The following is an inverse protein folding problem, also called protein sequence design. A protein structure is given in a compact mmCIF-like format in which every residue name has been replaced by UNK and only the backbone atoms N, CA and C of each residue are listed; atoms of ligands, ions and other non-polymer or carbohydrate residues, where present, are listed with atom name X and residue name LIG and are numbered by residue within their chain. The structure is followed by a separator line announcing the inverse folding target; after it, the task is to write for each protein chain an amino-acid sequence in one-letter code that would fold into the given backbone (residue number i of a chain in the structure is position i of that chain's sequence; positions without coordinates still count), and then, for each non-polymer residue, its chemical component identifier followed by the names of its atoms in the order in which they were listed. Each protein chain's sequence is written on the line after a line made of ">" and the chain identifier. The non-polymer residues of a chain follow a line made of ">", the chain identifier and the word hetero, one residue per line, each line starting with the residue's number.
data_IF_652738984118
#
_entry.id   IF_652738984118
#
_cell.length_a   1.000
_cell.length_b   1.000
_cell.length_c   1.000
_cell.angle_alpha   90.00
_cell.angle_beta   90.00
_cell.angle_gamma   90.00
#
_symmetry.space_group_name_H-M   'P 1'
#
loop_
_entity.id
_entity.type
_entity.pdbx_description
1 polymer ?
#
# COMPACT_ATOMS: atom_id res chain seq x y z
N UNK A 1 -30.43 11.20 -35.79
CA UNK A 1 -29.27 11.62 -34.89
C UNK A 1 -29.32 12.17 -33.23
N UNK A 2 -29.49 11.56 -32.50
CA UNK A 2 -30.01 12.29 -31.07
C UNK A 2 -29.15 13.52 -30.68
N UNK A 3 -29.00 14.53 -30.31
CA UNK A 3 -28.23 14.95 -30.06
C UNK A 3 -28.19 15.15 -28.23
N UNK A 4 -27.00 14.01 -27.90
CA UNK A 4 -26.41 13.88 -26.50
C UNK A 4 -26.36 15.36 -26.04
N UNK A 5 -27.72 15.19 -24.94
CA UNK A 5 -27.47 16.91 -24.38
C UNK A 5 -26.27 16.69 -23.32
N UNK A 6 -25.22 17.87 -23.22
CA UNK A 6 -24.00 17.57 -22.33
C UNK A 6 -24.71 17.10 -21.01
N UNK A 7 -24.00 16.63 -20.14
CA UNK A 7 -24.13 16.01 -18.95
C UNK A 7 -24.61 17.37 -18.01
N UNK A 8 -25.54 17.47 -17.08
CA UNK A 8 -25.96 18.39 -16.49
C UNK A 8 -24.49 18.82 -15.17
N UNK A 9 -24.27 19.79 -14.59
CA UNK A 9 -23.30 19.93 -13.53
C UNK A 9 -23.34 18.77 -12.61
N UNK A 10 -24.87 19.12 -11.84
CA UNK A 10 -24.60 17.73 -10.50
C UNK A 10 -24.38 16.28 -11.26
N UNK A 11 -24.67 15.95 -12.45
CA UNK A 11 -24.08 14.34 -12.85
C UNK A 11 -22.53 14.67 -13.24
N UNK A 12 -22.02 15.41 -13.52
CA UNK A 12 -20.82 15.82 -13.68
C UNK A 12 -20.13 15.27 -12.55
N UNK A 13 -20.57 16.08 -11.40
CA UNK A 13 -20.01 16.28 -10.04
C UNK A 13 -19.95 14.86 -9.70
N UNK A 14 -21.12 14.47 -9.38
CA UNK A 14 -21.23 12.97 -9.06
C UNK A 14 -20.61 11.96 -9.45
N UNK A 15 -20.03 12.13 -10.92
CA UNK A 15 -18.86 11.22 -11.87
C UNK A 15 -17.87 11.22 -11.09
N UNK A 16 -17.18 12.22 -11.16
CA UNK A 16 -16.17 13.19 -10.74
C UNK A 16 -15.89 12.35 -8.99
N UNK A 17 -16.86 12.50 -8.23
CA UNK A 17 -17.05 12.08 -6.83
C UNK A 17 -16.85 10.03 -6.68
N UNK A 18 -17.33 10.23 -7.52
CA UNK A 18 -17.44 8.37 -7.58
C UNK A 18 -15.92 8.08 -7.73
N UNK A 19 -15.28 8.16 -9.27
CA UNK A 19 -13.85 8.08 -9.68
C UNK A 19 -12.88 8.53 -8.42
N UNK A 20 -13.22 9.91 -7.78
CA UNK A 20 -12.31 9.84 -6.28
C UNK A 20 -12.63 8.46 -5.94
N UNK A 21 -13.83 8.53 -5.15
CA UNK A 21 -13.81 7.44 -4.26
C UNK A 21 -13.53 6.06 -5.07
N UNK A 22 -14.00 5.69 -5.62
CA UNK A 22 -13.13 4.57 -6.64
C UNK A 22 -11.77 4.40 -6.49
N UNK A 23 -11.12 5.50 -6.78
CA UNK A 23 -9.19 5.60 -6.87
C UNK A 23 -8.79 5.61 -5.05
N UNK A 24 -9.47 6.30 -3.84
CA UNK A 24 -9.45 6.31 -2.75
C UNK A 24 -9.71 4.81 -1.77
N UNK A 25 -10.40 4.42 -2.62
CA UNK A 25 -10.61 2.03 -2.55
C UNK A 25 -9.53 1.74 -2.91
N UNK A 26 -9.06 1.98 -3.77
CA UNK A 26 -7.87 1.41 -3.94
C UNK A 26 -6.90 1.48 -3.55
N UNK A 27 -6.68 2.81 -2.48
CA UNK A 27 -5.36 2.80 -2.28
C UNK A 27 -5.80 2.20 -0.65
N UNK A 28 -6.99 2.14 0.13
CA UNK A 28 -7.49 1.08 1.29
C UNK A 28 -7.51 0.19 1.12
N UNK A 29 -7.49 -0.58 -0.28
CA UNK A 29 -7.13 -1.98 -0.77
C UNK A 29 -6.14 -2.65 -0.80
N UNK A 30 -5.47 -1.57 -1.29
CA UNK A 30 -3.64 -2.00 -1.19
C UNK A 30 -2.79 -2.37 0.30
N UNK A 31 -3.54 -1.17 1.36
CA UNK A 31 -2.99 -0.92 2.41
C UNK A 31 -3.36 -2.09 3.63
N UNK A 32 -4.46 -2.32 2.95
CA UNK A 32 -5.06 -4.04 3.78
C UNK A 32 -5.33 -5.06 3.19
N UNK A 33 -4.39 -5.21 1.88
CA UNK A 33 -3.48 -6.26 1.77
C UNK A 33 -2.27 -6.19 1.98
N UNK A 34 -1.32 -5.04 1.92
CA UNK A 34 -0.09 -5.11 2.64
C UNK A 34 -0.45 -5.72 4.37
N UNK A 35 -1.26 -4.90 4.49
CA UNK A 35 -1.39 -5.10 6.21
C UNK A 35 -1.22 -7.02 6.67
N UNK A 36 -2.58 -6.83 5.46
CA UNK A 36 -2.93 -8.62 5.83
C UNK A 36 -1.29 -9.55 5.41
N UNK A 37 -0.90 -8.99 4.77
CA UNK A 37 0.80 -10.18 4.30
C UNK A 37 1.79 -10.06 5.53
N UNK A 38 1.49 -8.43 6.07
CA UNK A 38 2.55 -8.63 7.10
C UNK A 38 2.46 -9.05 8.63
N UNK A 39 1.31 -9.43 8.83
CA UNK A 39 0.33 -10.55 9.78
C UNK A 39 0.69 -11.74 9.26
N UNK A 40 0.53 -12.44 8.22
CA UNK A 40 0.99 -13.80 7.61
C UNK A 40 2.34 -13.69 7.82
N UNK A 41 2.96 -12.81 7.75
CA UNK A 41 4.94 -12.74 8.00
C UNK A 41 5.13 -13.19 9.35
N UNK A 42 4.67 -12.71 10.00
CA UNK A 42 4.73 -12.45 11.54
C UNK A 42 4.63 -13.75 12.16
N UNK A 43 3.05 -14.43 11.94
CA UNK A 43 2.60 -15.73 12.28
C UNK A 43 3.66 -16.83 11.98
N UNK A 44 4.12 -16.61 10.64
CA UNK A 44 5.07 -17.94 10.01
C UNK A 44 5.99 -17.49 10.89
N UNK A 45 7.07 -16.29 10.47
CA UNK A 45 8.35 -16.36 11.72
C UNK A 45 8.13 -16.96 12.89
N UNK A 46 6.90 -16.46 13.90
CA UNK A 46 6.91 -16.83 15.38
C UNK A 46 6.50 -18.46 14.86
N UNK A 47 6.08 -19.22 14.04
CA UNK A 47 6.12 -20.73 14.19
C UNK A 47 7.07 -21.26 13.85
N UNK A 48 7.94 -20.37 12.79
CA UNK A 48 9.07 -21.51 11.89
C UNK A 48 10.59 -21.16 13.64
N UNK A 49 10.48 -20.10 14.18
CA UNK A 49 11.28 -19.53 15.20
C UNK A 49 10.67 -20.64 16.21
N UNK A 50 9.67 -20.82 16.91
CA UNK A 50 8.93 -21.63 17.56
C UNK A 50 9.65 -22.79 17.33
N UNK A 51 9.79 -23.97 16.42
CA UNK A 51 10.04 -25.40 15.55
C UNK A 51 11.65 -25.26 15.90
N UNK A 52 12.21 -24.46 15.19
CA UNK A 52 13.67 -24.25 15.56
C UNK A 52 14.26 -24.33 16.77
N UNK A 53 13.35 -23.67 17.93
CA UNK A 53 13.91 -23.54 19.11
C UNK A 53 13.74 -24.73 20.08
N UNK A 54 12.20 -25.30 19.34
CA UNK A 54 12.24 -26.85 20.01
C UNK A 54 13.04 -28.01 19.70
N UNK A 55 13.44 -27.86 18.31
CA UNK A 55 14.67 -28.80 17.88
C UNK A 55 16.12 -28.89 18.48
N UNK A 56 15.97 -28.01 19.51
CA UNK A 56 17.63 -28.00 20.50
C UNK A 56 19.10 -28.37 19.75
N UNK A 57 19.43 -29.23 18.94
CA UNK A 57 20.57 -29.36 18.43
C UNK A 57 20.22 -28.86 16.97
N UNK A 58 19.40 -27.85 16.46
CA UNK A 58 19.25 -27.37 15.46
C UNK A 58 20.92 -26.70 14.72
N UNK A 59 21.41 -26.72 15.50
CA UNK A 59 22.85 -25.66 15.17
C UNK A 59 23.73 -26.51 15.33
N UNK A 60 24.29 -27.88 15.29
CA UNK A 60 25.03 -28.41 15.29
C UNK A 60 25.18 -29.08 14.01
N UNK A 61 26.39 -28.99 13.63
CA UNK A 61 26.55 -29.55 12.24
C UNK A 61 27.25 -30.62 12.52
N UNK A 62 26.56 -31.72 12.13
CA UNK A 62 26.58 -32.94 11.82
C UNK A 62 27.11 -33.45 10.24
N UNK A 63 25.85 -33.03 9.65
CA UNK A 63 25.99 -33.41 8.37
C UNK A 63 26.24 -32.42 6.92
N UNK A 64 26.06 -32.43 5.71
CA UNK A 64 25.82 -31.71 5.15
C UNK A 64 24.20 -30.77 4.60
N UNK A 65 23.76 -32.00 5.02
CA UNK A 65 21.85 -31.86 5.30
C UNK A 65 21.57 -30.82 6.00
N UNK A 66 22.27 -30.60 7.80
CA UNK A 66 22.89 -29.55 8.77
C UNK A 66 22.58 -28.33 8.09
N UNK A 67 23.99 -28.13 7.00
CA UNK A 67 24.05 -26.85 6.64
C UNK A 67 23.43 -26.47 5.70
N UNK A 68 22.66 -27.69 4.45
CA UNK A 68 21.53 -26.86 3.69
C UNK A 68 20.44 -26.23 4.66
N UNK A 69 19.94 -26.93 6.26
CA UNK A 69 19.24 -26.63 6.64
C UNK A 69 19.39 -25.31 7.26
N UNK A 70 20.29 -25.11 7.58
CA UNK A 70 20.57 -23.49 7.86
C UNK A 70 20.64 -22.84 7.03
N UNK A 71 21.39 -22.97 5.82
CA UNK A 71 21.05 -22.04 4.49
C UNK A 71 19.86 -21.69 3.70
N UNK A 72 18.99 -22.50 4.31
CA UNK A 72 17.72 -22.42 3.41
C UNK A 72 16.40 -21.90 4.97
N UNK A 73 17.22 -22.07 5.76
CA UNK A 73 16.76 -21.00 6.84
C UNK A 73 16.80 -19.45 6.56
N UNK A 74 18.08 -19.60 6.26
CA UNK A 74 18.99 -17.82 6.24
C UNK A 74 18.07 -17.50 5.35
N UNK A 75 18.02 -18.31 3.98
CA UNK A 75 17.34 -17.58 2.79
C UNK A 75 15.61 -16.85 3.03
N UNK A 76 15.01 -18.06 4.15
CA UNK A 76 13.46 -17.85 4.46
C UNK A 76 13.44 -16.31 5.25
N UNK A 77 14.80 -16.07 6.05
CA UNK A 77 14.23 -15.14 6.91
C UNK A 77 15.03 -13.60 5.74
N UNK A 78 15.86 -13.89 4.93
CA UNK A 78 15.77 -12.78 3.72
C UNK A 78 14.89 -12.43 2.98
N UNK A 79 13.96 -13.61 2.78
CA UNK A 79 12.81 -13.65 1.65
C UNK A 79 11.66 -12.75 2.85
N UNK A 80 11.66 -13.12 4.10
CA UNK A 80 10.44 -12.87 4.65
C UNK A 80 10.72 -11.32 5.25
N UNK A 81 12.00 -10.77 5.85
CA UNK A 81 12.60 -9.19 6.12
C UNK A 81 12.08 -8.36 4.65
N UNK A 82 12.29 -9.00 3.52
CA UNK A 82 12.09 -8.47 2.14
C UNK A 82 10.50 -7.97 2.15
N UNK A 83 9.78 -8.91 2.50
CA UNK A 83 8.30 -9.32 2.35
C UNK A 83 7.87 -7.90 3.27
N UNK A 84 8.27 -7.99 4.55
CA UNK A 84 8.10 -7.16 5.56
C UNK A 84 8.13 -5.00 5.36
N UNK A 85 9.43 -5.51 4.43
CA UNK A 85 10.00 -4.15 4.15
C UNK A 85 8.94 -3.36 2.87
N UNK A 86 8.81 -4.53 2.24
CA UNK A 86 7.79 -4.21 1.07
C UNK A 86 6.33 -3.68 1.41
N UNK A 87 5.40 -4.52 2.45
CA UNK A 87 4.63 -4.25 3.42
C UNK A 87 4.82 -2.99 4.00
N UNK A 88 5.59 -2.68 4.58
CA UNK A 88 5.67 -1.40 5.58
C UNK A 88 5.68 -0.09 3.88
N UNK A 89 6.53 -0.09 3.13
CA UNK A 89 6.58 0.53 1.77
C UNK A 89 5.15 0.78 1.47
N UNK A 90 4.38 0.16 1.41
CA UNK A 90 3.11 -0.01 0.48
C UNK A 90 2.40 1.05 1.79
N UNK A 91 2.04 0.54 3.01
CA UNK A 91 1.52 1.39 4.14
C UNK A 91 1.99 2.77 4.51
N UNK A 92 3.16 2.60 4.27
CA UNK A 92 3.83 4.27 4.63
C UNK A 92 3.11 5.24 3.86
N UNK A 93 2.82 6.38 4.57
CA UNK A 93 2.24 7.24 4.10
C UNK A 93 3.54 8.09 2.45
N UNK A 94 2.69 8.14 1.09
CA UNK A 94 3.20 8.32 0.51
C UNK A 94 3.02 10.26 0.07
N UNK A 95 3.77 10.75 0.51
CA UNK A 95 4.05 12.20 -0.21
C UNK A 95 4.89 12.56 -1.32
N UNK A 96 3.99 12.28 -2.41
CA UNK A 96 4.90 12.57 -3.83
C UNK A 96 5.99 13.74 -3.82
N UNK A 97 6.77 14.00 -3.16
CA UNK A 97 7.74 15.05 -3.30
C UNK A 97 7.35 15.81 -5.42
N UNK A 98 7.09 16.89 -5.40
CA UNK A 98 7.08 17.37 -6.79
C UNK A 98 5.38 17.33 -7.40
N UNK A 99 4.90 16.41 -7.08
CA UNK A 99 3.32 16.92 -7.55
C UNK A 99 3.03 18.46 -6.93
N UNK A 100 2.53 18.95 -7.82
CA UNK A 100 1.94 20.63 -7.37
C UNK A 100 0.74 20.11 -6.04
N UNK A 101 1.35 20.80 -4.48
CA UNK A 101 0.41 20.25 -3.95
C UNK A 101 -0.87 21.06 -4.52
N UNK A 102 -1.92 20.39 -4.44
CA UNK A 102 -3.29 20.93 -5.40
C UNK A 102 -3.56 22.25 -4.16
N UNK A 103 -3.89 22.84 -5.05
CA UNK A 103 -3.54 24.20 -4.31
C UNK A 103 -5.24 24.70 -4.24
N UNK A 104 -5.48 23.97 -3.90
CA UNK A 104 -7.51 23.91 -3.51
C UNK A 104 -7.92 23.67 -2.23
N UNK A 105 -8.65 24.20 -2.04
CA UNK A 105 -9.31 24.77 -0.85
C UNK A 105 -10.19 23.43 -0.07
N UNK A 106 -10.04 22.36 -0.65
CA UNK A 106 -10.49 21.08 -0.28
C UNK A 106 -9.56 20.31 0.83
N UNK A 107 -8.04 20.62 -0.09
CA UNK A 107 -7.10 19.97 0.85
C UNK A 107 -6.79 20.02 1.98
N UNK A 108 -6.74 19.46 2.89
CA UNK A 108 -6.46 19.78 4.36
C UNK A 108 -5.46 20.35 4.66
N UNK A 109 -3.98 20.07 3.76
CA UNK A 109 -3.12 21.16 4.01
C UNK A 109 -2.86 22.44 3.98
N UNK A 110 -3.93 22.71 2.92
CA UNK A 110 -4.10 24.31 2.62
C UNK A 110 -4.94 24.82 3.49
N UNK A 111 -5.95 23.83 3.93
CA UNK A 111 -7.26 24.29 5.68
C UNK A 111 -6.49 25.10 6.76
N UNK A 112 -5.07 24.23 6.58
CA UNK A 112 -4.05 24.54 7.77
C UNK A 112 -3.22 25.58 7.17
N UNK A 113 -3.36 26.07 6.28
CA UNK A 113 -2.85 27.39 5.64
C UNK A 113 -3.31 28.66 5.82
N UNK A 114 -4.85 28.41 6.30
CA UNK A 114 -4.94 29.35 6.57
C UNK A 114 -5.18 30.06 8.16
N UNK A 115 -5.16 31.26 8.24
CA UNK A 115 -5.05 31.90 9.52
C UNK A 115 -6.35 32.21 10.23
N UNK A 116 -7.22 31.91 9.99
CA UNK A 116 -8.53 31.55 10.93
C UNK A 116 -9.75 30.72 10.11
N UNK A 117 -10.70 30.87 10.86
CA UNK A 117 -12.31 30.14 9.76
C UNK A 117 -13.07 31.07 8.57
N UNK A 118 -12.79 32.37 8.95
CA UNK A 118 -13.19 33.51 8.14
C UNK A 118 -12.74 33.71 6.78
N UNK A 119 -11.45 33.43 6.85
CA UNK A 119 -10.55 33.95 5.92
C UNK A 119 -10.94 32.15 5.03
N UNK A 120 -10.65 31.04 5.87
CA UNK A 120 -10.79 29.74 4.64
C UNK A 120 -12.41 29.71 4.36
N UNK A 121 -13.77 30.53 4.94
CA UNK A 121 -15.27 30.44 4.49
C UNK A 121 -15.12 31.43 3.15
N UNK A 122 -14.24 32.46 3.08
CA UNK A 122 -14.34 32.98 2.34
C UNK A 122 -14.00 32.95 0.49
N UNK A 123 -12.57 32.04 1.09
CA UNK A 123 -11.86 31.05 0.03
C UNK A 123 -12.62 29.80 -0.82
N UNK A 124 -13.26 29.13 0.01
CA UNK A 124 -14.24 28.08 -0.09
C UNK A 124 -15.38 28.93 -1.05
N UNK A 125 -16.24 29.64 -0.24
CA UNK A 125 -17.04 30.38 -1.25
C UNK A 125 -16.88 30.63 -2.53
N UNK A 126 -15.52 31.30 -2.96
CA UNK A 126 -14.84 31.92 -3.97
C UNK A 126 -14.61 30.39 -4.91
N UNK A 127 -13.96 29.13 -4.46
CA UNK A 127 -13.61 28.09 -4.86
C UNK A 127 -14.99 27.86 -5.71
N UNK A 128 -15.90 27.53 -4.53
CA UNK A 128 -17.66 27.19 -4.68
C UNK A 128 -18.15 27.82 -6.20
N UNK A 129 -17.93 29.27 -6.34
CA UNK A 129 -18.36 30.01 -7.17
C UNK A 129 -18.50 29.84 -8.37
N UNK A 130 -17.62 29.22 -8.96
CA UNK A 130 -16.90 28.54 -10.85
C UNK A 130 -16.47 27.49 -10.18
N UNK A 131 -17.88 26.80 -11.17
CA UNK A 131 -18.03 25.07 -11.37
C UNK A 131 -16.84 24.56 -12.08
N UNK A 132 -16.06 25.14 -12.89
CA UNK A 132 -14.17 24.57 -13.73
C UNK A 132 -13.60 24.97 -12.30
N UNK A 133 -13.73 25.74 -11.65
CA UNK A 133 -12.88 25.59 -10.24
C UNK A 133 -12.85 23.89 -9.40
N UNK A 134 -13.82 23.69 -9.70
CA UNK A 134 -14.50 22.38 -9.02
C UNK A 134 -13.81 21.14 -9.83
N UNK A 135 -14.21 21.55 -11.31
CA UNK A 135 -13.82 20.28 -11.42
C UNK A 135 -12.22 20.26 -12.28
N UNK A 136 -11.45 21.10 -11.93
CA UNK A 136 -10.02 21.09 -12.09
C UNK A 136 -9.92 20.69 -10.83
N UNK A 137 -10.06 21.44 -9.77
CA UNK A 137 -9.87 21.08 -8.69
C UNK A 137 -10.25 19.32 -8.41
N UNK A 138 -11.28 18.91 -8.43
CA UNK A 138 -11.59 17.16 -8.72
C UNK A 138 -10.46 16.55 -9.73
N UNK A 139 -9.94 17.36 -10.56
CA UNK A 139 -9.08 16.50 -11.86
C UNK A 139 -7.95 16.45 -11.07
N UNK A 140 -7.29 17.48 -10.16
CA UNK A 140 -5.89 17.29 -9.68
C UNK A 140 -5.94 16.50 -8.53
N UNK A 141 -6.79 16.33 -8.19
CA UNK A 141 -6.93 15.17 -6.71
C UNK A 141 -6.99 13.95 -7.44
N UNK A 142 -7.87 13.36 -8.03
CA UNK A 142 -8.14 12.02 -9.24
C UNK A 142 -6.78 11.48 -8.86
N UNK A 143 -5.93 12.66 -10.10
CA UNK A 143 -4.41 12.30 -10.62
C UNK A 143 -3.61 12.03 -9.95
N UNK A 144 -3.55 12.84 -8.97
CA UNK A 144 -2.93 13.00 -7.26
C UNK A 144 -2.92 11.41 -6.62
N UNK A 145 -4.18 11.21 -6.51
CA UNK A 145 -3.92 9.75 -6.01
C UNK A 145 -4.25 8.61 -6.55
N UNK A 146 -4.23 8.79 -8.29
CA UNK A 146 -3.96 7.85 -8.99
C UNK A 146 -2.46 7.61 -9.27
N UNK A 147 -1.50 8.38 -9.11
CA UNK A 147 0.04 8.85 -8.75
C UNK A 147 0.30 7.41 -7.51
N UNK A 148 -0.55 7.66 -6.72
CA UNK A 148 -0.34 6.96 -5.24
C UNK A 148 -0.64 6.29 -5.57
N UNK A 149 -1.69 5.19 -6.38
CA UNK A 149 -2.45 4.26 -6.56
C UNK A 149 -0.99 3.40 -7.48
N UNK A 150 -0.50 3.62 -8.37
CA UNK A 150 0.53 3.38 -9.24
C UNK A 150 1.71 2.93 -8.41
N UNK A 151 2.03 3.35 -7.05
CA UNK A 151 3.36 3.18 -6.64
C UNK A 151 2.94 2.27 -5.82
N UNK A 152 1.83 2.18 -4.46
CA UNK A 152 0.81 1.27 -3.81
C UNK A 152 0.89 -0.90 -4.43
N UNK A 153 0.66 -0.27 -5.64
CA UNK A 153 0.10 -0.69 -6.45
C UNK A 153 1.38 -1.87 -6.96
N UNK A 154 2.47 -1.41 -6.89
CA UNK A 154 3.92 -1.72 -7.41
C UNK A 154 4.51 -2.71 -6.53
N UNK A 155 4.55 -2.04 -5.15
CA UNK A 155 4.84 -2.55 -4.07
C UNK A 155 4.35 -3.62 -3.30
N UNK A 156 2.83 -3.38 -3.45
CA UNK A 156 1.49 -4.99 -3.34
C UNK A 156 2.26 -5.99 -4.33
N UNK A 157 2.14 -5.88 -5.49
CA UNK A 157 2.85 -6.95 -6.22
C UNK A 157 4.02 -7.55 -5.84
N UNK A 158 5.35 -6.79 -5.08
CA UNK A 158 6.49 -7.25 -4.85
C UNK A 158 6.30 -7.89 -3.37
N UNK A 159 5.29 -7.63 -2.61
CA UNK A 159 4.95 -8.39 -1.50
C UNK A 159 4.51 -9.51 -1.44
N UNK A 160 3.11 -9.65 -2.44
CA UNK A 160 2.73 -10.38 -3.25
C UNK A 160 4.07 -11.94 -3.30
N UNK A 161 4.69 -11.32 -3.97
CA UNK A 161 5.94 -12.37 -4.90
C UNK A 161 6.75 -12.73 -3.81
N UNK A 162 7.11 -11.78 -3.17
CA UNK A 162 8.06 -12.29 -2.14
C UNK A 162 7.55 -12.88 -1.11
N UNK A 163 5.98 -12.75 -0.11
CA UNK A 163 5.25 -13.37 0.31
C UNK A 163 5.70 -15.20 -0.11
N UNK A 164 4.99 -15.07 -1.46
CA UNK A 164 5.21 -16.74 -2.10
C UNK A 164 6.26 -16.94 -2.11
N UNK A 165 7.33 -16.61 -2.50
CA UNK A 165 8.61 -17.35 -2.60
C UNK A 165 8.64 -17.68 -0.91
N UNK A 166 8.44 -16.83 0.13
CA UNK A 166 8.73 -17.44 1.25
C UNK A 166 8.44 -18.71 2.02
N UNK A 167 7.24 -18.95 1.19
CA UNK A 167 6.22 -20.41 1.68
C UNK A 167 6.86 -21.56 1.35
N UNK A 168 7.68 -21.32 -0.21
CA UNK A 168 7.97 -22.07 -1.09
C UNK A 168 9.47 -22.47 -0.04
N UNK A 169 10.26 -21.27 0.34
CA UNK A 169 11.51 -21.54 1.02
C UNK A 169 11.07 -22.00 2.34
N UNK A 170 10.33 -22.06 2.94
CA UNK A 170 9.51 -22.86 4.39
C UNK A 170 9.65 -24.22 3.88
N UNK A 171 8.37 -24.17 2.83
CA UNK A 171 8.28 -25.46 2.84
C UNK A 171 9.40 -26.45 2.44
N UNK A 172 10.48 -26.31 1.51
CA UNK A 172 11.82 -27.18 1.47
C UNK A 172 12.14 -27.14 2.69
N UNK A 173 12.56 -25.84 3.83
CA UNK A 173 13.33 -26.35 4.87
C UNK A 173 12.38 -26.88 6.02
N UNK A 174 11.48 -27.12 6.09
CA UNK A 174 10.88 -27.69 6.87
C UNK A 174 11.10 -29.81 6.42
N UNK A 175 10.91 -30.02 4.63
CA UNK A 175 11.35 -31.12 4.44
C UNK A 175 12.62 -31.71 4.85
N UNK A 176 13.55 -30.63 4.47
CA UNK A 176 14.89 -31.34 5.01
C UNK A 176 15.42 -31.31 6.42
N UNK A 177 14.40 -30.49 6.94
CA UNK A 177 14.59 -30.78 8.48
C UNK A 177 13.86 -32.17 9.20
N UNK A 178 12.87 -32.43 8.40
CA UNK A 178 12.22 -33.31 8.79
C UNK A 178 13.48 -34.97 8.07
N UNK A 179 14.04 -34.64 7.17
CA UNK A 179 14.64 -35.75 6.66
C UNK A 179 16.40 -36.07 7.38
N UNK A 180 16.53 -34.70 7.81
CA UNK A 180 18.20 -34.89 8.52
C UNK A 180 17.56 -35.25 10.15
#
# INVERSE_FOLDING_TARGET
>A
MSKIQPPSQEVKLEAMKTIYDHNYRLIELADNKATAILTVNGVMLTVILAFVGLKGDFFSVGNAIDIASIIILTLYLVSCLSSLIFSILTISPFQKTGIPKPKHVYYYINILDHKDTDEYNVELQNALSDFSLIEKGFSDQIYSISVVNKRKYKFVKWCVWTLLSSFVIVGIFLVLTFVS
#
